data_IF_417246215750
#
_entry.id   IF_417246215750
#
_cell.length_a   1.000
_cell.length_b   1.000
_cell.length_c   1.000
_cell.angle_alpha   90.00
_cell.angle_beta   90.00
_cell.angle_gamma   90.00
#
_symmetry.space_group_name_H-M   'P 1'
#
loop_
_entity.id
_entity.type
_entity.pdbx_description
1 polymer ?
#
# COMPACT_ATOMS: atom_id res chain seq x y z
N UNK A 1 -49.23 -32.95 36.51
CA UNK A 1 -49.16 -33.70 35.70
C UNK A 1 -48.67 -33.18 34.38
N UNK A 2 -48.05 -34.75 33.98
CA UNK A 2 -47.88 -35.41 33.18
C UNK A 2 -46.61 -35.16 32.48
N UNK A 3 -45.98 -35.75 32.33
CA UNK A 3 -44.90 -36.96 32.19
C UNK A 3 -44.48 -36.86 30.18
N UNK A 4 -43.47 -37.29 30.30
CA UNK A 4 -43.12 -38.32 29.25
C UNK A 4 -42.08 -37.59 28.05
N UNK A 5 -40.83 -38.35 27.32
CA UNK A 5 -40.34 -39.31 28.03
C UNK A 5 -39.11 -39.57 26.66
N UNK A 6 -37.98 -40.10 27.55
CA UNK A 6 -36.58 -40.58 26.78
C UNK A 6 -36.81 -41.05 25.41
N UNK A 7 -36.32 -40.76 24.37
CA UNK A 7 -35.60 -41.72 24.08
C UNK A 7 -33.96 -41.59 23.39
N UNK A 8 -33.22 -42.51 24.02
CA UNK A 8 -31.58 -42.47 23.37
C UNK A 8 -31.62 -43.74 22.06
N UNK A 9 -30.69 -43.25 21.36
CA UNK A 9 -30.23 -44.48 20.29
C UNK A 9 -28.63 -44.59 20.59
N UNK A 10 -28.20 -45.97 21.23
CA UNK A 10 -27.20 -46.59 21.01
C UNK A 10 -26.94 -47.30 20.12
N UNK A 11 -25.35 -46.66 19.39
CA UNK A 11 -25.13 -47.69 18.25
C UNK A 11 -23.78 -48.94 18.50
N UNK A 12 -24.30 -49.76 18.99
CA UNK A 12 -23.32 -50.91 18.81
C UNK A 12 -22.59 -51.19 18.45
N UNK A 13 -21.35 -51.75 18.33
CA UNK A 13 -19.88 -52.42 17.92
C UNK A 13 -20.56 -53.67 17.82
N UNK A 14 -19.95 -54.40 16.53
CA UNK A 14 -19.99 -55.52 15.79
C UNK A 14 -18.70 -55.81 15.76
N UNK A 15 -18.14 -56.65 16.26
CA UNK A 15 -17.06 -57.82 16.34
C UNK A 15 -16.65 -58.57 15.17
N UNK A 16 -15.57 -59.28 14.83
CA UNK A 16 -15.11 -60.02 14.31
C UNK A 16 -15.11 -61.19 13.25
N UNK A 17 -14.63 -61.32 12.18
CA UNK A 17 -13.74 -62.62 11.57
C UNK A 17 -13.08 -62.32 11.18
N UNK A 18 -12.14 -63.52 11.69
CA UNK A 18 -10.87 -63.81 11.75
C UNK A 18 -11.47 -65.24 10.77
N UNK A 19 -10.41 -65.07 9.63
CA UNK A 19 -10.51 -66.15 8.87
C UNK A 19 -8.75 -66.50 8.89
N UNK A 20 -8.25 -68.11 9.79
CA UNK A 20 -6.93 -68.84 9.49
C UNK A 20 -7.25 -69.58 8.27
N UNK A 21 -6.02 -69.43 7.94
CA UNK A 21 -5.55 -70.64 7.31
C UNK A 21 -4.13 -70.96 6.86
N UNK A 22 -3.70 -72.09 6.75
CA UNK A 22 -3.17 -72.91 7.45
C UNK A 22 -1.44 -73.07 6.32
N UNK A 23 -0.87 -73.49 6.40
CA UNK A 23 0.51 -73.60 6.05
C UNK A 23 0.57 -75.00 5.16
N UNK A 24 1.34 -74.60 3.99
CA UNK A 24 2.10 -76.05 3.32
C UNK A 24 3.86 -74.72 2.43
N UNK A 25 4.51 -75.00 2.58
CA UNK A 25 5.56 -75.43 1.74
C UNK A 25 6.13 -74.12 1.10
N UNK A 26 7.38 -73.95 1.16
CA UNK A 26 8.98 -73.34 0.75
C UNK A 26 8.91 -73.22 -0.83
N UNK A 27 9.45 -72.35 -0.66
CA UNK A 27 10.54 -71.07 -1.53
C UNK A 27 10.29 -69.76 -1.16
N UNK A 28 11.60 -69.38 -0.61
CA UNK A 28 11.41 -67.74 -0.39
C UNK A 28 12.53 -67.59 -1.95
N UNK A 29 11.96 -66.64 -2.83
CA UNK A 29 12.08 -65.76 -3.64
C UNK A 29 11.92 -64.62 -3.10
N UNK A 30 13.10 -63.75 -2.90
CA UNK A 30 13.21 -63.10 -2.38
C UNK A 30 12.52 -61.23 -3.51
N UNK A 31 11.36 -61.40 -3.69
CA UNK A 31 10.75 -60.68 -4.77
C UNK A 31 11.17 -59.55 -3.99
N UNK A 32 12.48 -58.64 -4.28
CA UNK A 32 12.23 -56.91 -3.60
C UNK A 32 11.24 -56.31 -4.82
N UNK A 33 10.13 -55.13 -4.16
CA UNK A 33 9.93 -54.33 -4.86
C UNK A 33 10.58 -53.59 -5.49
N UNK A 34 10.96 -53.40 -6.95
CA UNK A 34 11.56 -52.33 -7.15
C UNK A 34 10.42 -51.13 -6.98
N UNK A 35 11.33 -50.40 -5.74
CA UNK A 35 10.67 -49.31 -5.38
C UNK A 35 11.14 -48.09 -6.70
N UNK A 36 10.70 -47.80 -7.60
CA UNK A 36 10.92 -46.89 -8.55
C UNK A 36 11.62 -46.15 -8.09
N UNK A 37 12.93 -45.50 -8.50
CA UNK A 37 13.69 -44.54 -7.82
C UNK A 37 13.03 -43.43 -7.33
N UNK A 38 13.67 -42.95 -6.23
CA UNK A 38 12.43 -41.63 -6.11
C UNK A 38 13.41 -40.54 -6.59
N UNK A 39 12.95 -40.29 -8.16
CA UNK A 39 13.71 -39.45 -8.70
C UNK A 39 12.49 -37.92 -8.55
N UNK A 40 13.85 -37.51 -7.69
CA UNK A 40 13.74 -36.11 -7.45
C UNK A 40 12.57 -35.52 -7.41
N UNK A 41 11.36 -35.73 -6.71
CA UNK A 41 10.70 -34.33 -6.15
C UNK A 41 11.08 -33.50 -5.63
N UNK A 42 12.00 -32.50 -6.40
CA UNK A 42 12.53 -31.33 -5.61
C UNK A 42 10.94 -30.59 -5.76
N UNK A 43 10.32 -30.50 -5.00
CA UNK A 43 9.02 -29.72 -4.53
C UNK A 43 9.66 -28.45 -5.29
N UNK A 44 8.62 -28.28 -6.17
CA UNK A 44 8.66 -27.06 -7.16
C UNK A 44 7.82 -26.67 -5.90
N UNK A 45 8.53 -25.66 -4.88
CA UNK A 45 8.55 -24.84 -3.60
C UNK A 45 7.59 -23.12 -4.49
N UNK A 46 6.04 -23.88 -4.50
CA UNK A 46 5.47 -22.37 -5.16
C UNK A 46 5.69 -20.78 -4.58
N UNK A 47 6.46 -20.43 -5.97
CA UNK A 47 6.89 -19.20 -5.72
C UNK A 47 5.86 -18.44 -4.93
N UNK A 48 6.18 -17.59 -3.80
CA UNK A 48 5.45 -17.33 -3.32
C UNK A 48 5.88 -15.64 -2.54
N UNK A 49 5.03 -14.44 -2.32
CA UNK A 49 5.25 -13.16 -1.87
C UNK A 49 4.35 -12.94 -0.76
N UNK A 50 4.40 -12.78 0.42
CA UNK A 50 4.22 -12.26 1.13
C UNK A 50 3.77 -10.73 1.15
N UNK A 51 2.72 -10.14 1.16
CA UNK A 51 2.82 -8.50 0.79
C UNK A 51 1.72 -8.47 2.24
N UNK A 52 2.05 -7.21 2.92
CA UNK A 52 1.45 -6.68 3.84
C UNK A 52 0.34 -5.12 3.82
N UNK A 53 -0.78 -5.62 3.63
CA UNK A 53 -1.96 -4.95 3.18
C UNK A 53 -2.01 -3.48 4.87
N UNK A 54 -1.72 -2.20 4.63
CA UNK A 54 -1.78 -1.65 5.69
C UNK A 54 -3.50 -1.88 5.99
N UNK A 55 -3.99 -1.79 7.47
CA UNK A 55 -4.86 -1.43 7.53
C UNK A 55 -5.39 -0.57 8.35
N UNK A 56 -6.78 0.41 8.18
CA UNK A 56 -6.50 1.66 8.61
C UNK A 56 -7.60 2.68 7.47
N UNK A 57 -6.72 3.72 7.69
CA UNK A 57 -7.12 5.11 7.37
C UNK A 57 -6.16 5.01 5.48
N UNK A 58 -4.90 3.77 5.53
CA UNK A 58 -4.65 3.74 4.00
C UNK A 58 -5.06 2.57 3.54
N UNK A 59 -6.14 1.72 4.16
CA UNK A 59 -6.24 0.09 3.19
C UNK A 59 -7.28 0.20 2.05
N UNK A 60 -8.12 1.84 1.86
CA UNK A 60 -8.90 1.89 0.50
C UNK A 60 -7.82 2.27 -0.41
N UNK A 61 -7.46 3.31 -0.01
CA UNK A 61 -6.36 3.93 -0.80
C UNK A 61 -5.32 2.82 -1.74
N UNK A 62 -4.67 2.17 -0.85
CA UNK A 62 -3.93 1.17 -1.29
C UNK A 62 -4.56 0.32 -2.29
N UNK A 63 -5.85 -0.33 -1.65
CA UNK A 63 -6.45 -1.42 -2.59
C UNK A 63 -6.92 -1.12 -4.12
N UNK A 64 -7.30 0.57 -3.74
CA UNK A 64 -7.88 0.79 -5.23
C UNK A 64 -6.47 1.05 -6.08
N UNK A 65 -5.48 1.32 -5.53
CA UNK A 65 -3.91 1.71 -6.51
C UNK A 65 -3.93 0.04 -7.17
N UNK A 66 -3.56 -0.81 -6.13
CA UNK A 66 -3.57 -2.09 -6.36
C UNK A 66 -4.21 -2.65 -7.50
N UNK A 67 -5.50 -2.13 -7.54
CA UNK A 67 -6.37 -2.28 -8.41
C UNK A 67 -6.50 -1.90 -9.87
N UNK A 68 -6.04 -0.14 -9.85
CA UNK A 68 -5.40 0.16 -10.71
C UNK A 68 -4.15 -0.23 -11.46
N UNK A 69 -3.16 -0.62 -10.72
CA UNK A 69 -2.08 -1.12 -10.97
C UNK A 69 -1.93 -2.92 -11.76
N UNK A 70 -3.44 -3.34 -11.15
CA UNK A 70 -3.65 -4.49 -12.25
C UNK A 70 -4.51 -5.55 -11.33
N UNK A 71 -3.94 -5.81 -9.97
CA UNK A 71 -4.05 -6.72 -9.03
C UNK A 71 -6.39 -6.53 -8.30
N UNK A 72 -6.11 -7.20 -8.44
CA UNK A 72 -8.14 -7.56 -7.87
C UNK A 72 -7.71 -8.03 -6.71
N UNK A 73 -7.88 -7.04 -5.58
CA UNK A 73 -8.20 -7.52 -3.94
C UNK A 73 -9.29 -7.36 -3.23
N UNK A 74 -9.65 -8.10 -2.71
CA UNK A 74 -11.36 -8.27 -2.42
C UNK A 74 -11.13 -8.64 -0.87
N UNK A 75 -11.18 -7.21 0.39
CA UNK A 75 -11.10 -7.24 1.32
C UNK A 75 -12.16 -7.99 2.23
N UNK A 76 -12.18 -8.97 3.49
CA UNK A 76 -13.10 -9.18 4.22
C UNK A 76 -12.89 -8.20 5.36
N UNK A 77 -14.17 -8.08 6.30
CA UNK A 77 -14.30 -7.33 7.29
C UNK A 77 -13.68 -8.75 8.31
N UNK A 78 -13.98 -9.98 7.69
CA UNK A 78 -13.88 -11.65 8.77
C UNK A 78 -12.56 -12.00 8.74
N UNK A 79 -11.53 -11.95 7.39
CA UNK A 79 -10.09 -12.08 7.15
C UNK A 79 -9.36 -11.02 7.12
N UNK A 80 -8.06 -12.02 8.02
CA UNK A 80 -7.06 -11.04 7.71
C UNK A 80 -6.41 -11.22 6.28
N UNK A 81 -6.73 -12.25 5.93
CA UNK A 81 -5.91 -12.75 4.36
C UNK A 81 -6.94 -12.14 3.01
N UNK A 82 -6.83 -11.15 2.68
CA UNK A 82 -7.44 -10.60 1.57
C UNK A 82 -7.53 -11.94 0.73
N UNK A 83 -8.16 -11.80 -0.58
CA UNK A 83 -8.11 -12.81 -2.04
C UNK A 83 -7.35 -11.55 -2.64
N UNK A 84 -6.68 -12.24 -3.63
CA UNK A 84 -5.67 -11.77 -5.00
C UNK A 84 -5.70 -12.57 -5.45
N UNK A 85 -6.11 -12.19 -6.87
CA UNK A 85 -6.20 -12.73 -8.15
C UNK A 85 -4.82 -13.42 -9.11
N UNK A 86 -3.60 -12.73 -7.80
CA UNK A 86 -2.26 -13.24 -8.27
C UNK A 86 -2.06 -14.74 -7.40
N UNK A 87 -1.12 -16.15 -8.10
CA UNK A 87 -1.16 -17.08 -7.24
C UNK A 87 0.07 -16.93 -6.80
N UNK A 88 0.97 -15.85 -6.92
CA UNK A 88 2.26 -15.59 -6.79
C UNK A 88 2.20 -14.90 -5.60
N UNK A 89 0.69 -14.60 -4.98
CA UNK A 89 1.29 -13.08 -4.26
C UNK A 89 0.22 -13.74 -2.94
N UNK A 90 0.60 -13.50 -1.40
CA UNK A 90 -0.47 -13.35 -0.61
C UNK A 90 -0.54 -12.15 -0.07
N UNK A 91 -1.85 -11.67 0.27
CA UNK A 91 -1.66 -11.01 1.06
C UNK A 91 -2.12 -10.80 2.16
N UNK A 92 -1.87 -9.71 3.55
CA UNK A 92 -1.75 -10.14 4.81
C UNK A 92 -1.98 -9.17 5.36
N UNK A 93 -3.01 -8.87 6.13
CA UNK A 93 -3.62 -7.38 6.61
C UNK A 93 -3.13 -7.30 8.20
N UNK A 94 -2.64 -5.96 8.12
CA UNK A 94 -1.28 -5.95 9.34
C UNK A 94 -1.78 -4.18 9.43
N UNK A 95 -1.86 -3.63 10.61
CA UNK A 95 -1.63 -2.40 11.38
C UNK A 95 -0.57 -1.35 10.70
N UNK A 96 -0.72 -0.10 9.77
CA UNK A 96 0.45 0.28 9.53
C UNK A 96 1.49 0.65 10.27
N UNK A 97 1.35 0.70 11.59
CA UNK A 97 1.89 1.18 12.52
C UNK A 97 3.22 0.19 13.31
N UNK A 98 2.79 -1.49 12.44
CA UNK A 98 3.51 -2.63 13.11
C UNK A 98 4.06 -2.89 11.87
N UNK A 99 3.96 -2.73 10.71
CA UNK A 99 4.25 -3.00 9.34
C UNK A 99 5.44 -3.20 9.19
N UNK A 100 6.06 -2.53 9.30
CA UNK A 100 7.67 -2.28 9.11
C UNK A 100 8.31 -3.37 10.23
N UNK A 101 8.23 -3.57 11.59
CA UNK A 101 8.55 -4.22 12.48
C UNK A 101 8.07 -5.93 11.67
N UNK A 102 6.91 -6.43 11.46
CA UNK A 102 6.71 -7.51 10.41
C UNK A 102 7.76 -7.63 9.72
N UNK A 103 7.90 -6.68 8.71
CA UNK A 103 9.09 -7.01 7.09
C UNK A 103 10.13 -7.08 7.83
N UNK A 104 10.45 -6.17 8.65
CA UNK A 104 11.97 -6.30 9.25
C UNK A 104 12.67 -7.64 9.60
N UNK A 105 11.12 -8.54 10.50
CA UNK A 105 11.30 -9.85 11.13
C UNK A 105 11.52 -11.11 10.08
N UNK A 106 10.89 -10.66 8.25
CA UNK A 106 10.40 -11.36 7.54
C UNK A 106 9.41 -12.76 7.48
N UNK A 107 8.66 -11.84 8.28
CA UNK A 107 6.88 -12.03 8.41
C UNK A 107 6.59 -12.30 7.39
N UNK A 108 6.49 -10.89 6.63
CA UNK A 108 6.40 -10.20 5.61
C UNK A 108 7.34 -10.16 4.30
N UNK A 109 7.42 -10.62 3.86
CA UNK A 109 8.93 -9.96 2.29
C UNK A 109 8.32 -8.52 2.15
N UNK A 110 7.32 -8.08 1.95
CA UNK A 110 7.23 -6.74 1.57
C UNK A 110 5.95 -6.18 1.83
N UNK A 111 5.56 -4.88 2.24
CA UNK A 111 4.66 -4.39 2.42
C UNK A 111 4.31 -2.79 2.42
N UNK A 112 3.05 -2.17 2.41
CA UNK A 112 3.27 -1.08 2.17
C UNK A 112 2.80 -0.34 3.71
N UNK A 113 3.82 1.19 4.21
CA UNK A 113 3.44 1.71 5.24
C UNK A 113 3.97 2.97 5.55
N UNK A 114 3.71 3.88 6.56
CA UNK A 114 4.27 5.32 6.33
C UNK A 114 5.67 5.26 6.81
N UNK A 115 6.56 6.46 6.18
CA UNK A 115 7.72 6.53 6.55
C UNK A 115 7.95 6.53 8.39
N UNK A 116 6.70 7.31 8.77
CA UNK A 116 6.99 7.93 10.09
C UNK A 116 7.27 6.65 11.03
N UNK A 117 6.46 5.29 10.24
CA UNK A 117 6.60 4.13 10.83
C UNK A 117 7.57 3.62 11.18
N UNK A 118 8.63 3.45 10.14
CA UNK A 118 9.84 3.04 10.03
C UNK A 118 10.73 3.83 10.66
N UNK A 119 10.50 5.40 11.02
CA UNK A 119 11.57 6.37 11.88
C UNK A 119 10.74 5.45 13.50
N UNK A 120 9.25 5.73 13.51
CA UNK A 120 9.20 5.49 14.96
C UNK A 120 9.95 3.99 15.48
N UNK A 121 9.51 3.11 14.76
CA UNK A 121 10.19 1.68 15.54
C UNK A 121 11.82 1.47 15.00
N UNK A 122 12.20 2.63 14.49
CA UNK A 122 13.79 2.08 13.70
C UNK A 122 14.31 1.39 13.02
N UNK A 123 13.48 0.15 12.21
CA UNK A 123 13.06 -0.84 11.73
C UNK A 123 14.23 -1.04 10.28
N UNK A 124 14.69 -1.97 9.90
CA UNK A 124 16.07 -2.22 9.21
C UNK A 124 15.37 -2.96 8.13
N UNK A 125 15.18 -2.08 6.99
CA UNK A 125 13.77 -2.70 5.89
C UNK A 125 14.44 -1.84 4.42
N UNK A 126 14.24 -2.44 3.31
CA UNK A 126 14.89 -1.76 2.55
C UNK A 126 13.41 -1.12 1.93
N UNK A 127 13.62 0.32 1.44
CA UNK A 127 12.60 1.41 0.93
C UNK A 127 12.42 1.45 -0.45
N UNK A 128 11.82 0.63 -0.62
CA UNK A 128 11.59 0.25 -2.38
C UNK A 128 11.00 1.27 -3.29
N UNK A 129 9.85 2.21 -2.90
CA UNK A 129 9.59 2.99 -3.34
C UNK A 129 8.97 4.22 -2.27
N UNK A 130 8.21 5.37 -2.77
CA UNK A 130 7.96 6.28 -2.29
C UNK A 130 6.50 6.26 -3.03
N UNK A 131 5.22 6.60 -2.75
CA UNK A 131 4.22 6.82 -3.16
C UNK A 131 3.39 8.04 -2.51
N UNK A 132 3.10 9.26 -3.09
CA UNK A 132 2.34 9.67 -2.60
C UNK A 132 1.07 9.95 -2.89
N UNK A 133 0.11 9.37 -1.99
CA UNK A 133 -1.66 9.02 -1.67
C UNK A 133 -1.64 9.42 -0.77
N UNK A 134 -2.30 9.85 0.33
CA UNK A 134 -3.21 9.79 1.40
C UNK A 134 -4.88 9.67 1.39
N UNK A 135 -5.49 9.61 2.82
CA UNK A 135 -7.05 9.21 2.98
C UNK A 135 -7.56 10.41 2.29
N UNK A 136 -7.34 11.65 2.27
CA UNK A 136 -7.56 13.46 2.07
C UNK A 136 -7.57 14.13 0.69
N UNK A 137 -6.17 14.14 1.05
CA UNK A 137 -5.19 14.91 -0.12
C UNK A 137 -4.28 13.75 -0.59
N UNK A 138 -3.51 14.57 -1.97
CA UNK A 138 -1.87 14.72 -2.21
C UNK A 138 -1.04 14.96 -1.56
N UNK A 139 -0.95 15.50 -0.25
CA UNK A 139 -0.02 16.20 0.67
C UNK A 139 0.46 15.08 1.59
N UNK A 140 1.49 14.72 1.61
CA UNK A 140 2.38 14.10 2.96
C UNK A 140 1.90 14.50 4.36
N UNK A 141 1.57 13.86 5.30
CA UNK A 141 1.19 13.67 6.52
C UNK A 141 2.24 14.24 7.06
N UNK A 142 2.44 15.26 8.24
CA UNK A 142 3.33 15.96 8.79
C UNK A 142 3.06 15.15 10.23
N UNK A 143 4.28 15.11 10.81
CA UNK A 143 4.27 14.92 12.37
C UNK A 143 4.91 16.18 12.97
N UNK A 144 3.83 16.67 14.33
CA UNK A 144 3.85 18.58 14.82
C UNK A 144 3.94 18.25 16.17
N UNK A 145 4.72 19.25 16.57
CA UNK A 145 5.27 19.61 17.63
C UNK A 145 3.87 20.50 17.79
N UNK A 146 2.87 20.38 18.58
CA UNK A 146 1.56 21.37 19.02
C UNK A 146 1.57 21.58 20.24
N UNK A 147 0.93 23.03 20.78
CA UNK A 147 1.17 23.16 22.14
C UNK A 147 -0.75 23.96 21.81
N UNK A 148 -0.91 24.34 23.33
CA UNK A 148 -2.42 25.15 23.34
C UNK A 148 -1.97 26.18 23.10
N UNK A 149 -2.83 27.56 22.47
CA UNK A 149 -2.85 28.55 21.30
C UNK A 149 -1.94 29.63 22.45
N UNK A 150 -2.32 29.31 24.14
CA UNK A 150 -1.87 30.69 25.35
C UNK A 150 -0.66 29.91 25.76
N UNK A 151 -0.06 28.40 25.26
CA UNK A 151 1.50 28.31 25.29
C UNK A 151 2.26 29.43 25.50
N UNK A 152 3.23 29.23 26.77
CA UNK A 152 4.17 30.08 26.50
C UNK A 152 5.65 29.27 25.48
N UNK A 153 5.11 28.15 25.52
CA UNK A 153 6.56 27.48 24.41
C UNK A 153 6.46 27.72 23.15
N UNK A 154 7.33 28.33 22.45
CA UNK A 154 7.78 29.13 21.37
C UNK A 154 8.45 28.46 20.56
N UNK A 155 9.29 27.23 20.83
CA UNK A 155 10.70 26.79 20.78
C UNK A 155 10.70 25.33 21.10
N UNK A 156 11.49 24.12 20.69
CA UNK A 156 12.18 23.32 20.75
C UNK A 156 12.92 23.35 22.19
N UNK A 157 13.19 23.91 22.52
CA UNK A 157 13.86 24.49 23.41
C UNK A 157 13.16 24.56 24.84
N UNK A 158 12.32 25.11 24.95
CA UNK A 158 10.96 25.44 26.01
C UNK A 158 10.40 24.14 26.67
N UNK A 159 10.70 22.82 25.87
CA UNK A 159 10.41 21.61 26.09
C UNK A 159 10.66 21.05 27.24
N UNK A 160 12.29 21.86 28.05
CA UNK A 160 13.30 20.99 28.71
C UNK A 160 12.56 20.91 30.25
N UNK A 161 12.45 19.28 30.22
CA UNK A 161 11.41 18.61 31.50
C UNK A 161 10.02 19.14 31.43
N UNK A 162 9.61 19.32 30.14
CA UNK A 162 7.92 19.14 30.19
C UNK A 162 7.60 17.98 29.67
N UNK A 163 6.09 17.94 29.41
CA UNK A 163 5.12 16.44 29.44
C UNK A 163 4.73 16.86 27.89
N UNK A 164 5.04 15.69 27.60
CA UNK A 164 4.96 15.55 25.81
C UNK A 164 3.66 14.21 25.27
N UNK A 165 2.61 14.34 25.23
CA UNK A 165 2.22 12.86 24.66
C UNK A 165 1.89 12.91 23.16
N UNK A 166 2.21 11.22 22.61
CA UNK A 166 1.88 11.42 21.24
C UNK A 166 1.92 9.36 21.19
N UNK A 167 1.72 9.29 19.48
CA UNK A 167 1.58 8.30 19.27
C UNK A 167 3.19 7.77 19.07
N UNK A 168 3.81 8.49 18.37
CA UNK A 168 5.16 8.05 17.81
C UNK A 168 6.63 8.58 19.36
N UNK A 169 6.53 7.78 20.48
CA UNK A 169 7.20 7.91 21.02
C UNK A 169 8.90 8.17 20.75
N UNK A 170 8.74 6.78 20.22
CA UNK A 170 10.86 6.73 19.88
C UNK A 170 11.12 7.54 18.66
N UNK A 171 9.98 7.81 17.84
CA UNK A 171 10.62 9.47 17.08
C UNK A 171 10.79 10.47 17.51
N UNK A 172 9.74 10.55 18.42
CA UNK A 172 10.05 12.09 19.29
C UNK A 172 11.06 11.86 20.48
N UNK A 173 11.38 10.98 21.15
CA UNK A 173 12.54 11.01 21.94
C UNK A 173 13.99 11.06 21.37
N UNK A 174 14.22 10.37 19.91
CA UNK A 174 15.27 10.86 19.16
C UNK A 174 15.10 12.26 18.34
N UNK A 175 13.70 12.85 18.12
CA UNK A 175 13.97 14.00 17.72
C UNK A 175 14.17 15.16 18.79
N UNK A 176 14.17 14.91 19.61
CA UNK A 176 14.41 15.88 21.60
C UNK A 176 15.78 15.82 21.34
N UNK A 177 16.48 14.19 21.31
CA UNK A 177 17.82 13.84 21.87
C UNK A 177 18.73 14.63 20.49
N UNK A 178 18.23 14.95 19.75
CA UNK A 178 19.05 15.55 18.07
C UNK A 178 18.64 17.07 18.63
N UNK A 179 18.42 17.41 19.10
CA UNK A 179 17.94 19.05 19.63
C UNK A 179 18.36 19.51 20.74
N UNK A 180 19.16 18.70 21.47
CA UNK A 180 19.26 18.20 23.03
C UNK A 180 18.82 19.27 24.13
N UNK A 181 17.54 18.04 24.36
CA UNK A 181 16.36 18.70 25.28
C UNK A 181 15.88 17.17 25.46
N UNK A 182 15.59 17.25 26.95
CA UNK A 182 15.21 16.47 27.81
C UNK A 182 13.76 16.78 27.96
N UNK A 183 12.81 15.91 27.82
CA UNK A 183 11.76 15.88 28.50
C UNK A 183 10.83 14.46 28.44
N UNK A 184 9.58 14.45 29.04
CA UNK A 184 9.02 13.40 29.32
C UNK A 184 8.13 12.90 28.14
N UNK A 185 7.96 11.76 27.66
CA UNK A 185 7.13 11.16 26.32
C UNK A 185 6.45 10.48 26.59
N UNK A 186 5.43 10.35 26.82
CA UNK A 186 4.07 9.46 27.05
C UNK A 186 3.89 8.78 25.90
N UNK A 187 3.09 7.51 26.35
CA UNK A 187 2.64 7.58 24.86
C UNK A 187 0.81 7.56 25.03
N UNK A 188 0.24 8.13 23.26
CA UNK A 188 -1.13 8.35 23.76
C UNK A 188 -1.58 7.70 22.45
N UNK A 189 -2.71 7.13 22.55
CA UNK A 189 -3.93 6.38 22.04
C UNK A 189 -4.91 7.57 21.36
N UNK A 190 -4.83 7.94 20.80
CA UNK A 190 -6.06 8.86 20.07
C UNK A 190 -6.37 10.00 21.23
N UNK A 191 -7.26 10.46 20.43
CA UNK A 191 -8.20 11.84 21.27
C UNK A 191 -6.52 12.67 22.15
N UNK A 192 -5.43 12.76 21.27
CA UNK A 192 -4.23 13.30 22.05
C UNK A 192 -4.36 15.07 22.07
N UNK A 193 -5.53 15.24 21.22
CA UNK A 193 -5.52 16.95 21.30
C UNK A 193 -6.03 17.21 22.72
N UNK A 194 -6.83 16.82 23.30
CA UNK A 194 -7.48 17.17 24.25
C UNK A 194 -6.85 17.01 25.59
N UNK A 195 -5.68 16.52 25.28
CA UNK A 195 -4.63 16.05 26.89
C UNK A 195 -3.49 17.28 26.87
N UNK A 196 -3.54 17.83 25.77
CA UNK A 196 -2.64 19.00 25.40
C UNK A 196 -3.13 20.32 26.65
N UNK A 197 -4.26 20.56 27.06
CA UNK A 197 -5.07 21.35 27.53
C UNK A 197 -4.66 21.38 28.97
N UNK A 198 -4.74 19.80 29.76
CA UNK A 198 -4.83 19.64 31.05
C UNK A 198 -3.86 18.78 31.48
N UNK A 199 -3.41 18.01 30.81
CA UNK A 199 -2.31 16.56 31.13
C UNK A 199 -1.35 16.39 31.12
N UNK A 200 -0.67 17.26 29.59
CA UNK A 200 0.72 17.43 29.35
C UNK A 200 0.84 18.95 28.42
N UNK A 201 1.75 19.49 28.73
CA UNK A 201 2.72 20.89 27.86
C UNK A 201 2.68 21.05 26.38
N UNK A 202 2.72 19.83 25.92
CA UNK A 202 2.74 19.62 24.46
C UNK A 202 2.63 18.29 23.89
N UNK A 203 1.49 17.93 22.41
CA UNK A 203 1.28 17.08 21.93
C UNK A 203 2.54 16.96 20.48
N UNK A 204 2.77 15.25 20.11
CA UNK A 204 3.15 15.40 18.67
C UNK A 204 2.32 14.72 18.16
N UNK A 205 2.20 14.92 17.12
CA UNK A 205 0.07 14.82 16.60
C UNK A 205 0.56 14.77 15.16
N UNK A 206 0.06 13.81 14.57
CA UNK A 206 -0.05 13.92 12.92
C UNK A 206 -1.69 14.68 12.29
N UNK A 207 -0.81 15.46 11.21
CA UNK A 207 -1.78 16.51 10.53
C UNK A 207 -1.75 15.99 9.07
N UNK A 208 -2.44 16.60 8.38
CA UNK A 208 -2.31 16.99 7.07
C UNK A 208 -2.52 18.39 6.67
N UNK A 209 -3.50 19.02 7.25
CA UNK A 209 -4.01 20.48 6.97
C UNK A 209 -3.98 21.43 8.12
N UNK A 210 -3.83 20.54 9.55
CA UNK A 210 -3.71 21.31 10.91
C UNK A 210 -4.98 22.09 11.20
N UNK A 211 -6.17 21.37 10.51
CA UNK A 211 -7.58 21.60 11.01
C UNK A 211 -8.22 21.32 12.28
N UNK A 212 -7.61 20.14 12.64
CA UNK A 212 -8.01 19.05 13.80
C UNK A 212 -7.35 20.07 14.76
N UNK A 213 -5.98 20.29 14.43
CA UNK A 213 -5.27 20.66 15.65
C UNK A 213 -6.00 22.58 15.92
N UNK A 214 -6.40 22.63 15.17
CA UNK A 214 -6.68 24.56 15.23
C UNK A 214 -8.27 24.80 15.58
N UNK A 215 -9.07 23.52 15.58
CA UNK A 215 -10.48 22.82 16.13
C UNK A 215 -10.43 22.78 17.48
N UNK A 216 -9.06 22.79 17.79
CA UNK A 216 -8.94 21.83 19.27
C UNK A 216 -7.88 23.38 20.13
N UNK A 217 -8.20 24.20 19.25
CA UNK A 217 -7.24 25.38 20.05
C UNK A 217 -5.62 25.15 20.40
N UNK A 218 -5.22 24.46 19.08
CA UNK A 218 -3.74 24.45 19.65
C UNK A 218 -3.01 25.05 17.92
N UNK A 219 -2.02 25.61 18.64
CA UNK A 219 -1.12 25.87 17.42
C UNK A 219 0.23 25.24 17.34
N UNK A 220 0.32 24.98 16.03
CA UNK A 220 1.99 24.44 15.64
C UNK A 220 3.29 25.03 16.04
N UNK A 221 3.90 24.46 16.96
CA UNK A 221 4.97 25.16 17.00
C UNK A 221 6.42 24.81 15.74
N UNK A 222 6.30 23.80 15.53
CA UNK A 222 7.68 23.10 14.46
C UNK A 222 6.93 21.72 13.92
N UNK A 223 7.83 21.77 12.66
CA UNK A 223 7.59 20.11 12.16
C UNK A 223 8.68 19.17 12.61
N UNK A 224 8.30 17.96 13.27
CA UNK A 224 9.41 17.10 13.45
C UNK A 224 9.64 16.30 11.85
N UNK A 225 8.27 16.09 11.43
CA UNK A 225 9.14 14.80 10.11
C UNK A 225 7.40 15.43 9.42
N UNK A 226 7.86 15.02 7.70
CA UNK A 226 6.79 14.67 6.88
C UNK A 226 6.85 13.20 6.30
N UNK A 227 5.87 12.54 6.32
CA UNK A 227 5.51 11.35 6.20
C UNK A 227 4.62 11.20 4.84
N UNK A 228 5.28 9.99 4.10
CA UNK A 228 4.39 9.80 2.96
C UNK A 228 4.62 8.22 3.29
N UNK A 229 3.85 7.21 2.53
CA UNK A 229 3.60 5.40 2.26
C UNK A 229 4.61 5.28 1.37
N UNK A 230 5.29 4.36 2.01
CA UNK A 230 6.22 3.88 1.76
C UNK A 230 5.99 1.94 1.08
N UNK A 231 6.30 1.61 -0.02
CA UNK A 231 6.92 0.40 -0.23
C UNK A 231 8.22 -0.31 0.55
N UNK A 232 8.31 -0.61 0.95
CA UNK A 232 9.23 -1.71 2.08
C UNK A 232 9.40 -3.11 1.63
N UNK A 233 10.63 -3.55 1.75
CA UNK A 233 10.56 -4.83 1.86
C UNK A 233 11.55 -5.44 2.94
N UNK A 234 11.32 -6.77 3.17
CA UNK A 234 12.47 -7.60 3.66
C UNK A 234 13.75 -7.25 3.69
N UNK A 235 15.27 -7.17 3.90
CA UNK A 235 16.37 -7.46 3.85
C UNK A 235 17.13 -8.47 2.80
N UNK A 236 16.47 -9.39 3.53
CA UNK A 236 16.72 -10.74 3.24
C UNK A 236 16.00 -11.67 1.85
N UNK A 237 14.84 -11.28 1.71
CA UNK A 237 13.50 -11.20 0.26
C UNK A 237 14.13 -10.58 -0.47
N UNK A 238 15.06 -9.10 -0.41
CA UNK A 238 15.32 -8.48 -0.97
C UNK A 238 16.46 -8.92 -2.18
N UNK A 239 17.15 -9.85 -1.52
CA UNK A 239 18.28 -10.50 -1.83
C UNK A 239 17.80 -11.80 -2.55
N UNK A 240 16.81 -12.31 -2.25
CA UNK A 240 16.22 -13.24 -3.85
C UNK A 240 15.87 -12.39 -4.69
N UNK A 241 16.62 -13.31 -6.05
CA UNK A 241 16.25 -12.03 -7.23
C UNK A 241 15.00 -12.31 -7.71
N UNK A 242 14.04 -13.56 -7.49
CA UNK A 242 12.57 -13.89 -8.00
C UNK A 242 11.95 -12.71 -6.85
N UNK A 243 11.77 -12.44 -5.45
CA UNK A 243 11.17 -11.81 -4.82
C UNK A 243 11.33 -10.47 -4.94
N UNK A 244 12.61 -9.97 -5.23
CA UNK A 244 12.73 -8.54 -5.80
C UNK A 244 12.45 -8.41 -7.39
N UNK A 245 12.49 -9.03 -7.90
CA UNK A 245 11.80 -8.50 -9.33
C UNK A 245 10.54 -8.44 -8.98
N UNK A 246 9.54 -9.04 -8.49
CA UNK A 246 8.30 -9.13 -8.27
C UNK A 246 8.30 -7.99 -7.25
N UNK A 247 8.70 -7.48 -6.67
CA UNK A 247 8.81 -6.07 -5.66
C UNK A 247 8.43 -5.12 -6.18
N UNK A 248 9.83 -5.04 -7.59
CA UNK A 248 10.09 -4.00 -8.13
C UNK A 248 8.73 -3.80 -9.24
N UNK A 249 8.53 -5.34 -9.67
CA UNK A 249 7.35 -4.66 -10.36
C UNK A 249 5.96 -4.29 -9.98
N UNK A 250 5.74 -5.07 -8.78
CA UNK A 250 4.66 -3.98 -7.86
C UNK A 250 5.29 -2.50 -7.51
N UNK A 251 5.82 -2.27 -7.08
CA UNK A 251 6.70 -0.53 -7.06
C UNK A 251 6.10 0.06 -8.37
N UNK A 252 6.85 -0.20 -9.89
CA UNK A 252 6.61 0.17 -10.82
C UNK A 252 5.24 0.19 -11.35
N UNK A 253 4.17 -0.99 -11.05
CA UNK A 253 2.98 -0.58 -11.73
C UNK A 253 1.85 0.23 -10.74
N UNK A 254 2.82 0.12 -9.22
CA UNK A 254 1.85 1.03 -8.38
C UNK A 254 2.16 2.93 -8.89
N UNK A 255 3.54 3.20 -9.32
CA UNK A 255 4.16 4.66 -9.58
C UNK A 255 2.79 4.58 -11.02
N UNK A 256 2.93 3.60 -11.90
CA UNK A 256 2.34 4.05 -12.48
C UNK A 256 0.71 4.23 -12.87
N UNK A 257 0.28 3.37 -11.82
CA UNK A 257 -0.85 3.96 -11.55
C UNK A 257 -1.20 5.70 -11.28
N UNK A 258 -0.30 6.31 -10.12
CA UNK A 258 -0.14 6.93 -9.45
C UNK A 258 -0.13 8.55 -10.54
N UNK A 259 1.14 8.14 -11.62
CA UNK A 259 1.71 8.93 -12.51
C UNK A 259 -0.42 9.44 -13.08
N UNK A 260 -0.71 7.90 -13.60
CA UNK A 260 -2.16 7.94 -14.13
C UNK A 260 -3.09 9.32 -14.05
N UNK A 261 -3.09 9.29 -12.26
CA UNK A 261 -4.04 10.14 -11.40
C UNK A 261 -4.26 11.58 -11.86
N UNK A 262 -3.24 11.85 -12.58
CA UNK A 262 -3.41 13.36 -12.89
C UNK A 262 -3.14 13.86 -14.53
N UNK A 263 -3.35 12.47 -14.96
CA UNK A 263 -3.26 12.24 -16.52
C UNK A 263 -4.46 11.59 -17.27
N UNK A 264 -4.49 12.39 -18.45
CA UNK A 264 -5.71 11.24 -19.82
C UNK A 264 -5.06 11.24 -20.73
N UNK A 265 -5.55 10.40 -21.75
CA UNK A 265 -5.06 10.05 -22.52
C UNK A 265 -6.22 10.99 -23.47
N UNK A 266 -5.64 12.34 -24.75
CA UNK A 266 -6.42 12.90 -25.75
C UNK A 266 -5.99 12.32 -27.06
N UNK A 267 -6.98 12.38 -27.75
CA UNK A 267 -7.65 12.00 -29.06
C UNK A 267 -8.05 12.62 -29.97
N UNK A 268 -7.69 13.15 -31.39
CA UNK A 268 -8.69 14.38 -31.93
C UNK A 268 -8.02 13.88 -33.74
N UNK A 269 -9.29 14.35 -34.23
CA UNK A 269 -8.80 14.16 -35.97
C UNK A 269 -8.67 15.72 -36.33
N UNK A 270 -7.79 15.92 -37.81
CA UNK A 270 -6.97 17.09 -37.66
C UNK A 270 -6.72 17.10 -39.34
N UNK A 271 -7.06 18.23 -40.13
CA UNK A 271 -7.13 18.65 -41.23
C UNK A 271 -5.26 18.49 -41.50
N UNK A 272 -4.19 17.34 -42.13
CA UNK A 272 -3.00 17.45 -42.21
C UNK A 272 -2.11 18.70 -42.29
N UNK A 273 -3.17 19.94 -42.73
CA UNK A 273 -2.60 21.05 -43.76
C UNK A 273 -2.47 22.39 -41.66
N UNK A 274 -3.08 21.77 -41.21
CA UNK A 274 -3.52 22.43 -40.26
C UNK A 274 -3.12 21.94 -38.77
N UNK A 275 -2.34 20.50 -39.06
CA UNK A 275 -1.73 19.86 -38.13
C UNK A 275 -0.37 20.95 -36.76
N UNK A 276 0.70 20.99 -38.06
CA UNK A 276 1.19 22.21 -36.79
C UNK A 276 0.77 23.14 -35.96
N UNK A 277 -0.33 23.47 -36.42
CA UNK A 277 -1.34 24.80 -35.60
C UNK A 277 -1.15 24.23 -34.49
N UNK A 278 -2.11 22.42 -34.18
CA UNK A 278 -2.01 21.73 -33.51
C UNK A 278 -1.06 21.76 -32.52
N UNK A 279 -0.08 20.90 -32.84
CA UNK A 279 1.31 20.17 -32.33
C UNK A 279 1.67 21.64 -31.59
N UNK A 280 1.38 23.12 -32.07
CA UNK A 280 2.12 23.74 -31.24
C UNK A 280 1.03 24.48 -29.88
N UNK A 281 0.32 23.72 -29.77
CA UNK A 281 -0.88 24.03 -28.06
C UNK A 281 -0.53 22.75 -27.74
N UNK A 282 0.00 21.41 -28.35
CA UNK A 282 -0.27 20.32 -27.44
C UNK A 282 0.93 20.40 -26.63
N UNK A 283 0.95 20.19 -25.16
CA UNK A 283 2.19 19.90 -24.33
C UNK A 283 2.03 18.37 -23.92
N UNK A 284 3.04 17.75 -25.15
CA UNK A 284 2.86 16.07 -25.36
C UNK A 284 3.87 15.58 -24.27
N UNK A 285 3.69 14.34 -23.62
CA UNK A 285 4.63 13.81 -22.66
C UNK A 285 5.89 13.83 -23.72
N UNK A 286 6.30 13.32 -24.70
CA UNK A 286 6.71 13.43 -26.00
C UNK A 286 6.46 13.99 -26.85
N UNK A 287 6.62 13.64 -28.36
CA UNK A 287 6.04 13.75 -29.45
C UNK A 287 4.44 12.74 -29.43
N UNK A 288 3.70 13.35 -29.65
CA UNK A 288 2.16 13.21 -29.80
C UNK A 288 2.01 11.77 -31.20
N UNK A 289 1.86 10.82 -30.63
CA UNK A 289 1.55 9.84 -31.98
C UNK A 289 0.44 10.34 -33.24
N UNK A 290 0.93 10.47 -34.45
CA UNK A 290 0.06 10.85 -35.42
C UNK A 290 -0.17 9.94 -36.86
N UNK A 291 -1.32 9.25 -36.88
CA UNK A 291 -1.85 8.66 -37.34
C UNK A 291 -2.55 8.88 -39.00
N UNK A 292 -2.55 8.04 -40.06
CA UNK A 292 -3.11 8.85 -41.51
C UNK A 292 -4.69 8.60 -40.61
N UNK A 293 -5.87 8.90 -41.49
CA UNK A 293 -7.15 7.99 -41.64
C UNK A 293 -7.31 7.82 -42.98
N UNK A 294 -8.49 7.13 -43.32
CA UNK A 294 -8.55 6.70 -44.49
C UNK A 294 -9.53 7.53 -45.22
N UNK A 295 -9.46 8.87 -44.71
CA UNK A 295 -10.01 9.68 -45.22
C UNK A 295 -8.81 10.94 -45.30
N UNK A 296 -8.31 10.66 -46.95
CA UNK A 296 -7.46 11.47 -47.61
C UNK A 296 -7.19 13.44 -47.00
N UNK A 297 -5.94 13.23 -46.66
CA UNK A 297 -5.24 15.16 -46.32
C UNK A 297 -5.84 14.90 -44.87
N UNK A 298 -6.95 13.47 -44.12
CA UNK A 298 -6.45 14.16 -42.55
C UNK A 298 -5.89 13.23 -41.95
N UNK A 299 -5.43 13.47 -40.71
CA UNK A 299 -4.86 12.58 -39.53
C UNK A 299 -5.64 12.70 -38.13
N UNK A 300 -4.95 11.47 -37.56
CA UNK A 300 -5.36 11.55 -36.04
C UNK A 300 -3.89 12.29 -35.21
N UNK A 301 -4.42 12.23 -34.32
CA UNK A 301 -3.83 12.58 -33.19
C UNK A 301 -3.83 12.12 -32.13
N UNK A 302 -3.09 11.63 -31.70
CA UNK A 302 -2.78 10.79 -29.65
C UNK A 302 -1.83 11.55 -28.63
N UNK A 303 -2.21 11.60 -27.56
CA UNK A 303 -1.33 12.24 -26.42
C UNK A 303 -2.19 11.68 -24.91
N UNK A 304 -0.98 11.99 -24.62
CA UNK A 304 -0.97 11.54 -22.77
C UNK A 304 -0.71 13.24 -22.13
N UNK A 305 -2.09 13.94 -21.70
CA UNK A 305 -1.19 15.25 -20.61
C UNK A 305 -2.32 15.13 -19.60
N UNK A 306 -1.94 15.96 -19.05
CA UNK A 306 -2.16 16.66 -17.52
C UNK A 306 -4.31 16.93 -17.92
N UNK A 307 -5.04 16.06 -16.82
CA UNK A 307 -6.27 16.32 -16.60
C UNK A 307 -6.74 18.14 -17.01
N UNK A 308 -6.22 18.91 -15.74
CA UNK A 308 -6.22 20.36 -15.95
C UNK A 308 -5.37 20.97 -17.02
N UNK A 309 -4.64 20.73 -17.82
CA UNK A 309 -4.41 21.08 -18.92
C UNK A 309 -5.14 20.83 -20.23
N UNK A 310 -5.82 20.04 -20.36
CA UNK A 310 -6.94 19.27 -21.59
C UNK A 310 -8.07 20.05 -21.12
N UNK A 311 -8.69 20.61 -20.17
CA UNK A 311 -9.81 21.56 -19.98
C UNK A 311 -9.47 23.00 -20.30
N UNK A 312 -8.31 23.14 -20.21
CA UNK A 312 -7.89 24.55 -21.37
C UNK A 312 -7.89 25.00 -22.31
N UNK A 313 -7.34 23.53 -22.94
CA UNK A 313 -6.55 23.47 -24.32
C UNK A 313 -7.54 22.93 -25.07
N UNK A 314 -8.61 22.36 -25.12
CA UNK A 314 -9.05 21.76 -26.11
C UNK A 314 -10.34 22.93 -26.60
N UNK A 315 -10.97 24.49 -26.30
CA UNK A 315 -11.38 24.65 -26.87
C UNK A 315 -10.40 25.50 -28.21
N UNK A 316 -9.14 25.53 -27.80
CA UNK A 316 -7.58 26.28 -28.62
C UNK A 316 -7.80 24.98 -29.56
N UNK A 317 -8.34 23.91 -29.47
CA UNK A 317 -7.53 22.82 -30.78
C UNK A 317 -9.21 23.16 -31.68
N UNK A 318 -10.41 22.94 -30.61
CA UNK A 318 -11.52 23.07 -32.14
C UNK A 318 -11.35 23.95 -32.85
N UNK A 319 -11.13 25.33 -32.55
CA UNK A 319 -11.05 26.88 -32.85
C UNK A 319 -9.87 26.48 -34.12
N UNK A 320 -8.79 25.52 -33.81
CA UNK A 320 -7.27 24.96 -34.32
C UNK A 320 -8.01 24.27 -35.58
N UNK A 321 -9.26 23.98 -35.88
CA UNK A 321 -9.75 22.87 -36.65
C UNK A 321 -9.73 22.04 -36.03
N UNK A 322 -9.59 20.89 -35.37
CA UNK A 322 -9.63 19.96 -34.61
C UNK A 322 -11.08 19.37 -33.98
N UNK A 323 -11.38 18.37 -34.42
CA UNK A 323 -12.66 17.52 -34.50
C UNK A 323 -12.68 16.18 -33.73
N UNK A 324 -13.46 15.85 -33.69
CA UNK A 324 -13.64 14.21 -32.92
C UNK A 324 -12.56 14.38 -31.32
N UNK A 325 -12.71 15.27 -30.83
CA UNK A 325 -11.80 15.17 -29.26
C UNK A 325 -12.29 14.28 -28.29
N UNK A 326 -11.69 13.51 -27.89
CA UNK A 326 -11.84 12.54 -26.78
C UNK A 326 -11.33 12.81 -25.83
N UNK A 327 -11.61 12.68 -24.62
CA UNK A 327 -10.70 12.68 -23.61
C UNK A 327 -11.26 11.23 -22.74
N UNK A 328 -9.91 10.61 -22.29
CA UNK A 328 -10.55 9.39 -21.51
C UNK A 328 -9.06 8.96 -20.39
N UNK A 329 -9.93 8.35 -19.48
CA UNK A 329 -9.04 8.34 -18.05
C UNK A 329 -7.99 7.19 -18.49
N UNK A 330 -6.85 7.22 -17.42
CA UNK A 330 -5.98 6.41 -17.86
C UNK A 330 -5.72 5.72 -16.75
N UNK A 331 -5.33 4.30 -16.57
CA UNK A 331 -5.24 3.01 -15.22
C UNK A 331 -3.93 3.18 -15.25
N UNK A 332 -2.66 3.42 -15.75
CA UNK A 332 -1.65 3.44 -15.77
C UNK A 332 -0.53 4.46 -17.11
N UNK A 333 0.07 4.56 -16.29
CA UNK A 333 1.16 5.65 -17.21
C UNK A 333 2.49 4.97 -16.53
N UNK A 334 3.38 4.32 -17.63
CA UNK A 334 4.74 3.37 -17.20
C UNK A 334 5.66 4.29 -18.02
N UNK A 335 6.93 5.20 -17.59
CA UNK A 335 7.67 6.08 -18.26
C UNK A 335 9.07 4.78 -18.72
#
# INVERSE_FOLDING_TARGET
MTDGARNGVGFRASKKVQKRFAFRGSQWQTIRPAFPDAVDRMSTRKKLLRFGLPKGSLQDATVEKLAKAGWNVRVSSRSYVPYVDDQELEIRTIRAQEMSIYVERGYLDCGITGRDWIEENNSKVEEVGEFLFSKATRRPARWVLAVPEKSKIKSVKDLQGKRIATEVVGMTKRWLKRNGVKANVEFSWGATEVKAHELVDAIVEVTETGNSLRANNLRIVTELMSSTPRLIANRDSWKNQWKQQKIETIAMLLRGALDAETKVGLKLNIEADNLKKVLKKLPALRNPTINELSQTGWVAVETVIDEHVAREIIPSLKAAGAEGIIEYPLNKVVY
#
